data_IF_871966593708
#
_entry.id   IF_871966593708
#
_cell.length_a   1.000
_cell.length_b   1.000
_cell.length_c   1.000
_cell.angle_alpha   90.00
_cell.angle_beta   90.00
_cell.angle_gamma   90.00
#
_symmetry.space_group_name_H-M   'P 1'
#
loop_
_entity.id
_entity.type
_entity.pdbx_description
1 polymer ?
#
# COMPACT_ATOMS: atom_id res chain seq x y z
N UNK A 1 15.23 2.82 -7.85
CA UNK A 1 14.36 3.24 -7.96
C UNK A 1 13.51 2.50 -7.07
N UNK A 2 12.33 3.26 -6.65
CA UNK A 2 11.14 2.90 -5.96
C UNK A 2 9.89 3.08 -6.43
N UNK A 3 9.29 1.98 -6.81
CA UNK A 3 7.80 1.76 -7.28
C UNK A 3 7.11 1.74 -5.62
N UNK A 4 5.90 2.98 -6.00
CA UNK A 4 4.87 2.65 -4.99
C UNK A 4 3.45 2.53 -5.99
N UNK A 5 2.85 1.26 -5.79
CA UNK A 5 1.37 1.12 -6.23
C UNK A 5 0.14 1.52 -5.71
N UNK A 6 -0.88 1.62 -6.85
CA UNK A 6 -2.48 2.26 -6.06
C UNK A 6 -1.90 3.89 -5.92
N UNK A 7 -1.42 4.50 -6.78
CA UNK A 7 -0.87 5.71 -6.69
C UNK A 7 -1.75 7.24 -6.55
N UNK A 8 -3.19 6.61 -7.19
CA UNK A 8 -4.40 7.74 -7.03
C UNK A 8 -4.61 7.66 -5.58
N UNK A 9 -4.36 7.06 -4.35
CA UNK A 9 -4.98 6.29 -3.17
C UNK A 9 -4.35 7.56 -2.46
N UNK A 10 -4.93 8.13 -1.12
CA UNK A 10 -4.49 8.38 -0.41
C UNK A 10 -3.20 8.01 0.17
N UNK A 11 -3.46 7.01 1.23
CA UNK A 11 -2.35 6.45 1.41
C UNK A 11 -0.73 6.35 0.45
N UNK A 12 -0.93 6.41 -0.77
CA UNK A 12 0.39 6.34 -1.79
C UNK A 12 0.47 7.90 -1.92
N UNK A 13 -0.40 8.75 -2.09
CA UNK A 13 0.39 10.03 -1.75
C UNK A 13 1.33 10.65 -0.61
N UNK A 14 0.46 10.03 0.54
CA UNK A 14 1.42 10.35 1.49
C UNK A 14 2.62 9.60 1.90
N UNK A 15 2.68 8.09 1.43
CA UNK A 15 3.66 7.53 1.28
C UNK A 15 5.24 8.39 0.01
N UNK A 16 4.29 8.97 -1.27
CA UNK A 16 5.24 9.54 -1.84
C UNK A 16 5.97 11.07 -0.84
N UNK A 17 4.84 11.55 -0.33
CA UNK A 17 5.18 12.73 0.70
C UNK A 17 6.23 12.54 1.21
N UNK A 18 6.10 11.54 2.76
CA UNK A 18 7.35 10.92 3.26
C UNK A 18 8.50 10.23 2.55
N UNK A 19 8.65 9.79 1.30
CA UNK A 19 9.42 9.48 0.82
C UNK A 19 10.58 10.69 0.26
N UNK A 20 9.90 12.09 -0.09
CA UNK A 20 10.30 13.10 -0.77
C UNK A 20 10.95 13.92 0.40
N UNK A 21 10.02 13.95 2.17
CA UNK A 21 10.71 14.52 3.03
C UNK A 21 12.10 13.65 3.66
N UNK A 22 12.15 12.57 3.13
CA UNK A 22 13.21 11.67 3.43
C UNK A 22 14.27 12.03 3.11
N UNK A 23 14.52 13.08 1.35
CA UNK A 23 15.37 13.05 0.97
C UNK A 23 15.06 12.37 -0.25
N UNK A 24 14.60 10.85 -0.77
CA UNK A 24 14.37 10.64 -1.98
C UNK A 24 14.28 11.40 -2.96
N UNK A 25 15.19 11.10 -4.03
CA UNK A 25 15.25 12.24 -5.21
C UNK A 25 14.01 11.81 -5.85
N UNK A 26 12.71 12.47 -6.30
CA UNK A 26 11.33 12.52 -7.17
C UNK A 26 11.70 11.70 -8.49
N UNK A 27 12.55 11.65 -8.77
CA UNK A 27 13.08 11.33 -10.15
C UNK A 27 13.39 9.69 -9.90
N UNK A 28 14.04 9.54 -8.66
CA UNK A 28 14.16 7.94 -8.05
C UNK A 28 12.14 7.51 -7.54
N UNK A 29 11.33 8.12 -7.77
CA UNK A 29 10.04 7.21 -7.12
C UNK A 29 9.50 7.00 -8.35
N UNK A 30 8.53 5.95 -8.72
CA UNK A 30 7.82 5.80 -9.47
C UNK A 30 6.57 5.57 -8.69
N UNK A 31 5.33 6.03 -9.25
CA UNK A 31 4.28 6.28 -9.10
C UNK A 31 3.00 5.27 -9.90
N UNK A 32 2.34 3.88 -9.68
CA UNK A 32 2.55 3.39 -10.69
C UNK A 32 0.53 3.46 -10.32
N UNK A 33 -0.06 3.78 -11.23
CA UNK A 33 -1.95 3.87 -11.63
C UNK A 33 -2.77 2.90 -12.27
N UNK A 34 -3.74 2.93 -12.08
CA UNK A 34 -4.64 2.49 -13.18
C UNK A 34 -4.63 3.41 -14.16
N UNK A 35 -4.87 4.60 -14.30
CA UNK A 35 -5.41 6.01 -15.35
C UNK A 35 -3.98 6.97 -14.74
N UNK A 36 -3.14 7.05 -15.12
CA UNK A 36 -2.07 8.15 -14.98
C UNK A 36 -2.48 9.52 -14.74
N UNK A 37 -3.33 10.02 -15.55
CA UNK A 37 -4.27 11.41 -15.64
C UNK A 37 -4.35 11.62 -13.84
N UNK A 38 -4.66 10.46 -13.44
CA UNK A 38 -5.44 10.55 -11.51
C UNK A 38 -3.98 10.77 -10.49
N UNK A 39 -3.02 10.79 -11.20
CA UNK A 39 -1.29 11.36 -10.39
C UNK A 39 -0.52 12.53 -11.86
N UNK A 40 -1.35 13.08 -12.20
CA UNK A 40 -0.75 14.58 -12.59
C UNK A 40 -0.28 15.04 -11.74
N UNK A 41 -1.09 15.32 -10.22
CA UNK A 41 0.01 16.42 -9.04
C UNK A 41 1.23 15.44 -8.93
N UNK A 42 1.57 14.29 -9.12
CA UNK A 42 2.64 13.54 -8.53
C UNK A 42 4.09 13.77 -10.08
N UNK A 43 3.29 13.66 -11.04
CA UNK A 43 3.93 14.06 -12.13
C UNK A 43 4.48 15.52 -11.89
N UNK A 44 4.01 16.32 -11.78
CA UNK A 44 3.93 18.26 -11.73
C UNK A 44 5.19 17.98 -11.02
N UNK A 45 5.22 17.34 -9.85
CA UNK A 45 6.18 17.11 -8.62
C UNK A 45 7.75 16.50 -8.84
N UNK A 46 7.83 15.69 -10.03
CA UNK A 46 9.22 15.33 -11.11
C UNK A 46 8.89 13.63 -10.50
N UNK A 47 7.38 13.15 -10.00
CA UNK A 47 8.01 11.67 -9.91
C UNK A 47 7.19 11.10 -11.38
N UNK A 48 7.81 9.90 -11.57
CA UNK A 48 7.53 9.09 -12.36
C UNK A 48 6.26 8.81 -12.40
N UNK A 49 5.06 8.61 -13.28
CA UNK A 49 4.18 8.01 -13.08
C UNK A 49 3.93 7.19 -14.29
N UNK A 50 3.32 6.36 -14.06
CA UNK A 50 3.28 4.33 -15.14
C UNK A 50 1.72 4.26 -14.87
N UNK A 51 1.37 3.76 -15.83
CA UNK A 51 0.32 3.02 -15.79
C UNK A 51 0.78 1.28 -15.28
N UNK A 52 0.21 1.17 -14.22
CA UNK A 52 0.24 0.03 -13.69
C UNK A 52 -1.34 -0.29 -13.00
N UNK A 53 -1.72 -2.18 -13.71
CA UNK A 53 -2.97 -2.03 -13.21
C UNK A 53 -2.68 -4.08 -12.86
N UNK A 54 -3.49 -3.98 -11.16
CA UNK A 54 -3.15 -5.75 -10.96
C UNK A 54 -3.44 -7.02 -11.59
N UNK A 55 -4.32 -7.01 -12.53
CA UNK A 55 -5.42 -7.79 -13.28
C UNK A 55 -4.46 -7.68 -14.44
N UNK A 56 -3.50 -7.01 -15.23
CA UNK A 56 -3.24 -6.60 -16.26
C UNK A 56 -1.59 -7.49 -16.50
N UNK A 57 -1.20 -8.32 -16.79
CA UNK A 57 0.59 -8.53 -16.24
C UNK A 57 1.48 -7.56 -17.24
N UNK A 58 0.58 -7.31 -18.84
CA UNK A 58 1.43 -6.15 -19.55
C UNK A 58 1.49 -5.37 -18.76
N UNK A 59 1.11 -4.55 -18.26
CA UNK A 59 1.15 -3.64 -17.26
C UNK A 59 2.67 -3.59 -16.53
N UNK A 60 2.03 -4.93 -15.81
CA UNK A 60 3.36 -5.00 -14.40
C UNK A 60 4.87 -4.75 -15.10
N UNK A 61 4.75 -5.74 -15.98
CA UNK A 61 6.09 -6.00 -17.00
C UNK A 61 6.85 -4.97 -17.21
N UNK A 62 5.96 -4.27 -17.61
CA UNK A 62 6.47 -2.55 -18.25
C UNK A 62 7.10 -1.45 -16.98
N UNK A 63 6.31 -2.14 -15.58
CA UNK A 63 6.00 -0.78 -14.49
C UNK A 63 7.41 -1.37 -13.37
N UNK A 64 7.73 -2.30 -13.62
CA UNK A 64 8.92 -3.52 -12.97
C UNK A 64 10.13 -3.29 -13.28
N UNK A 65 10.19 -3.05 -14.38
CA UNK A 65 11.72 -2.56 -15.26
C UNK A 65 12.38 -1.63 -14.58
N UNK A 66 13.59 -2.10 -13.82
CA UNK A 66 14.66 -1.18 -13.49
C UNK A 66 14.27 -0.74 -12.20
N UNK A 67 12.71 -1.60 -10.70
CA UNK A 67 12.42 -1.29 -9.98
C UNK A 67 13.56 -1.89 -9.18
N UNK A 68 14.30 -1.31 -7.78
CA UNK A 68 14.86 -2.23 -7.03
C UNK A 68 13.94 -2.43 -6.09
N UNK A 69 13.22 -1.69 -5.12
CA UNK A 69 12.08 -1.88 -4.25
C UNK A 69 10.86 -1.59 -4.73
N UNK A 70 9.84 -2.14 -4.28
CA UNK A 70 8.00 -1.87 -4.18
C UNK A 70 7.50 -1.99 -2.94
N UNK A 71 6.29 -1.03 -3.06
CA UNK A 71 5.30 -0.94 -2.20
C UNK A 71 4.12 -1.52 -3.01
N UNK A 72 4.03 -2.69 -2.41
CA UNK A 72 2.52 -3.39 -2.60
C UNK A 72 1.40 -2.93 -1.73
N UNK A 73 0.84 -1.94 -1.91
CA UNK A 73 -0.40 -1.08 -1.44
C UNK A 73 -2.18 -2.09 -2.01
N UNK A 74 -2.21 -2.76 -0.56
CA UNK A 74 -3.23 -4.05 -0.61
C UNK A 74 -4.56 -3.03 -1.18
N UNK A 75 -4.84 -3.57 -2.52
CA UNK A 75 -6.37 -2.80 -3.12
C UNK A 75 -7.51 -3.29 -2.24
N UNK A 76 -9.57 -3.13 -2.86
CA UNK A 76 -10.01 -3.45 -2.31
C UNK A 76 -11.27 -4.16 -3.84
N UNK A 77 -9.80 -4.60 -4.48
CA UNK A 77 -11.58 -5.32 -5.58
C UNK A 77 -11.14 -6.63 -5.13
N UNK A 78 -12.43 -7.33 -5.73
CA UNK A 78 -13.09 -8.51 -5.41
C UNK A 78 -11.94 -9.69 -5.33
N UNK A 79 -11.19 -9.63 -6.41
CA UNK A 79 -10.48 -10.39 -6.96
C UNK A 79 -8.85 -10.16 -6.50
N UNK A 80 -8.64 -9.15 -5.45
CA UNK A 80 -7.79 -8.57 -5.06
C UNK A 80 -6.42 -9.21 -5.09
N UNK A 81 -6.66 -10.95 -4.11
CA UNK A 81 -5.17 -11.91 -4.17
C UNK A 81 -5.20 -12.31 -5.41
N UNK A 82 -5.71 -12.67 -6.08
CA UNK A 82 -5.05 -12.93 -7.64
C UNK A 82 -4.29 -11.80 -8.41
N UNK A 83 -4.97 -10.17 -8.31
CA UNK A 83 -4.26 -9.17 -8.69
C UNK A 83 -2.76 -9.13 -7.97
N UNK A 84 -2.60 -9.55 -6.43
CA UNK A 84 -1.46 -9.46 -5.82
C UNK A 84 -0.21 -10.36 -6.06
N UNK A 85 -0.90 -11.28 -6.33
CA UNK A 85 0.05 -12.57 -6.89
C UNK A 85 1.03 -12.47 -8.11
N UNK A 86 -0.10 -11.31 -9.03
CA UNK A 86 0.38 -11.22 -10.40
C UNK A 86 1.86 -10.07 -9.84
N UNK A 87 1.40 -9.28 -9.12
CA UNK A 87 2.66 -8.09 -8.49
C UNK A 87 3.38 -8.73 -8.25
N UNK A 88 3.48 -9.85 -6.75
CA UNK A 88 4.47 -10.78 -6.43
C UNK A 88 5.31 -11.42 -7.79
N UNK A 89 4.59 -12.04 -8.70
CA UNK A 89 5.42 -12.28 -9.71
C UNK A 89 6.03 -11.43 -10.26
N UNK A 90 5.77 -10.53 -10.71
CA UNK A 90 6.11 -9.35 -11.34
C UNK A 90 7.39 -8.36 -10.73
N UNK A 91 7.54 -8.45 -9.55
CA UNK A 91 8.45 -7.62 -8.75
C UNK A 91 9.68 -8.91 -8.96
N UNK A 92 9.21 -10.60 -8.66
CA UNK A 92 10.33 -11.66 -8.44
C UNK A 92 10.71 -11.95 -10.00
N UNK A 93 9.74 -11.64 -11.02
CA UNK A 93 10.54 -12.18 -12.73
C UNK A 93 11.75 -10.56 -12.91
N UNK A 94 11.49 -9.64 -12.04
CA UNK A 94 12.61 -8.61 -12.14
C UNK A 94 13.30 -8.21 -11.54
N UNK A 95 13.56 -9.42 -10.66
CA UNK A 95 14.31 -9.22 -9.52
C UNK A 95 14.68 -8.18 -8.24
N UNK A 96 13.62 -7.93 -8.16
CA UNK A 96 13.47 -6.58 -6.76
C UNK A 96 13.91 -6.97 -5.50
N UNK A 97 14.33 -6.40 -5.21
CA UNK A 97 15.12 -6.26 -3.83
C UNK A 97 14.81 -6.70 -2.77
N UNK A 98 13.78 -6.07 -2.57
CA UNK A 98 12.75 -5.82 -1.36
C UNK A 98 11.07 -5.59 -1.67
N UNK A 99 10.33 -6.29 -1.33
CA UNK A 99 8.85 -6.14 -1.60
C UNK A 99 8.59 -6.10 -0.27
N UNK A 100 7.68 -4.35 -0.19
CA UNK A 100 6.80 -3.94 1.37
C UNK A 100 5.09 -4.14 1.09
N UNK A 101 4.49 -4.77 2.28
CA UNK A 101 3.20 -5.17 1.52
C UNK A 101 2.77 -4.31 2.81
N UNK A 102 1.31 -3.93 2.11
CA UNK A 102 0.40 -3.26 3.32
C UNK A 102 -0.64 -4.28 3.99
N UNK A 103 -0.65 -5.00 4.76
CA UNK A 103 -1.47 -5.89 5.76
C UNK A 103 -2.41 -5.62 6.47
N UNK A 104 -2.96 -6.56 7.09
CA UNK A 104 -4.18 -6.21 7.90
C UNK A 104 -3.05 -7.13 9.54
N UNK A 105 -4.01 -6.35 10.67
CA UNK A 105 -3.31 -7.26 11.73
C UNK A 105 -4.14 -8.77 12.08
N UNK A 106 -3.87 -9.25 13.23
CA UNK A 106 -4.22 -10.60 13.51
C UNK A 106 -4.79 -11.55 12.28
N UNK A 107 -4.37 -11.39 11.16
CA UNK A 107 -4.55 -12.55 9.89
C UNK A 107 -4.60 -13.96 10.20
N UNK A 108 -3.62 -14.18 10.94
CA UNK A 108 -3.44 -15.61 11.59
C UNK A 108 -4.04 -16.21 13.19
N UNK A 109 -5.11 -14.95 13.20
CA UNK A 109 -5.43 -14.98 14.35
C UNK A 109 -7.55 -15.01 14.94
N UNK A 110 -7.29 -14.43 13.66
CA UNK A 110 -9.09 -13.66 13.63
C UNK A 110 -9.40 -14.29 12.54
N UNK A 111 -11.01 -14.91 12.14
CA UNK A 111 -11.47 -15.42 10.77
C UNK A 111 -12.33 -14.00 10.69
N UNK A 112 -12.31 -13.19 9.37
CA UNK A 112 -12.60 -11.61 9.32
C UNK A 112 -12.25 -11.52 7.74
N UNK A 113 -13.60 -10.85 6.99
CA UNK A 113 -13.53 -10.99 5.33
C UNK A 113 -12.40 -10.74 4.88
N UNK A 114 -11.85 -9.50 5.28
CA UNK A 114 -10.47 -9.16 5.28
C UNK A 114 -9.04 -9.46 4.99
N UNK A 115 -9.44 -10.26 6.76
CA UNK A 115 -8.38 -10.81 6.85
C UNK A 115 -7.58 -12.26 6.38
N UNK A 116 -8.45 -13.21 5.52
CA UNK A 116 -8.57 -14.37 4.69
C UNK A 116 -7.58 -14.24 3.45
N UNK A 117 -8.11 -12.75 2.65
CA UNK A 117 -7.35 -12.46 1.55
C UNK A 117 -5.53 -11.94 1.86
N UNK A 118 -6.10 -11.28 3.04
CA UNK A 118 -4.24 -10.42 3.68
C UNK A 118 -3.38 -12.04 3.60
N UNK A 119 -3.88 -13.05 4.77
CA UNK A 119 -2.98 -14.15 4.98
C UNK A 119 -2.33 -14.64 3.53
N UNK A 120 -3.88 -14.87 2.67
CA UNK A 120 -3.21 -15.21 1.17
C UNK A 120 -2.60 -14.60 0.43
N UNK A 121 -2.39 -13.51 0.68
CA UNK A 121 -1.51 -12.60 -0.09
C UNK A 121 0.40 -12.86 0.41
N UNK A 122 0.54 -12.84 2.37
CA UNK A 122 1.32 -12.86 2.78
C UNK A 122 2.14 -14.27 2.35
N UNK A 123 0.95 -15.53 2.53
CA UNK A 123 1.34 -16.63 2.11
C UNK A 123 2.54 -16.40 0.86
N UNK A 124 1.42 -15.84 -0.17
CA UNK A 124 2.14 -15.50 -1.54
C UNK A 124 3.39 -15.43 -1.31
N UNK A 125 3.62 -14.15 -0.77
CA UNK A 125 4.49 -13.47 -0.51
C UNK A 125 5.70 -13.82 0.09
N UNK A 126 5.61 -14.90 1.12
CA UNK A 126 6.53 -16.09 1.49
C UNK A 126 7.35 -17.36 0.96
N UNK A 127 6.31 -17.72 -0.20
CA UNK A 127 6.22 -18.68 -0.94
C UNK A 127 7.49 -17.86 -2.08
N UNK A 128 7.11 -17.11 -2.19
CA UNK A 128 7.91 -16.08 -3.75
C UNK A 128 9.45 -16.33 -3.54
N UNK A 129 9.68 -16.19 -2.25
CA UNK A 129 11.43 -16.14 -1.92
C UNK A 129 12.16 -14.43 -2.28
N UNK A 130 11.05 -13.67 -2.15
CA UNK A 130 11.37 -12.14 -2.28
C UNK A 130 12.00 -12.05 -0.94
N UNK A 131 12.90 -10.83 -0.01
CA UNK A 131 12.75 -10.40 0.36
C UNK A 131 11.78 -9.23 0.73
N UNK A 132 10.88 -9.53 1.89
CA UNK A 132 10.13 -8.95 2.07
C UNK A 132 9.68 -8.40 3.63
N UNK A 133 8.90 -7.11 4.09
CA UNK A 133 8.66 -6.50 5.16
C UNK A 133 7.08 -6.16 4.75
N UNK A 134 6.08 -7.09 6.12
CA UNK A 134 4.76 -6.97 5.89
C UNK A 134 4.53 -5.71 7.01
N UNK A 135 3.64 -4.84 6.63
CA UNK A 135 3.24 -4.04 7.23
C UNK A 135 1.67 -3.98 7.40
N UNK A 136 1.54 -4.92 8.72
CA UNK A 136 0.05 -5.14 9.26
C UNK A 136 -0.79 -3.69 9.85
N UNK A 137 -1.39 -2.99 8.80
CA UNK A 137 -1.77 -1.58 9.49
C UNK A 137 -2.89 -2.25 9.98
N UNK A 138 -3.24 -1.55 11.45
CA UNK A 138 -4.98 -1.66 11.67
C UNK A 138 -5.82 -0.49 11.34
N UNK A 139 -6.78 -0.46 12.16
CA UNK A 139 -8.16 0.70 11.28
C UNK A 139 -7.17 1.89 11.22
N UNK A 140 -7.77 3.01 9.94
CA UNK A 140 -7.44 4.13 9.41
C UNK A 140 -8.27 5.23 10.59
N UNK A 141 -7.46 5.95 11.26
CA UNK A 141 -8.38 7.26 12.15
C UNK A 141 -9.27 8.06 11.24
N UNK A 142 -8.53 8.49 9.85
CA UNK A 142 -9.25 8.89 9.16
C UNK A 142 -10.64 8.69 8.70
N UNK A 143 -10.90 7.21 8.91
CA UNK A 143 -11.77 6.41 8.94
C UNK A 143 -13.01 6.45 9.47
N UNK A 144 -12.76 7.69 10.30
CA UNK A 144 -14.14 8.50 11.41
C UNK A 144 -14.64 9.67 10.71
N UNK A 145 -14.06 9.97 9.92
CA UNK A 145 -13.98 11.40 9.77
C UNK A 145 -15.59 11.85 8.95
N UNK A 146 -16.02 10.86 8.64
CA UNK A 146 -17.34 11.43 7.61
C UNK A 146 -18.27 11.04 9.22
N UNK A 147 -18.39 10.52 10.05
CA UNK A 147 -18.47 9.90 11.23
C UNK A 147 -19.06 11.24 11.95
N UNK A 148 -17.94 11.62 12.19
CA UNK A 148 -17.44 12.57 13.33
C UNK A 148 -18.27 14.51 12.19
N UNK A 149 -17.75 14.26 11.33
CA UNK A 149 -18.87 15.48 10.41
C UNK A 149 -19.95 15.43 10.13
N UNK A 150 -20.70 13.89 10.49
CA UNK A 150 -22.18 14.29 10.27
C UNK A 150 -22.88 14.51 11.99
N UNK A 151 -21.99 14.22 13.00
CA UNK A 151 -22.08 14.46 14.46
C UNK A 151 -22.00 15.80 14.36
N UNK A 152 -21.24 16.44 14.38
CA UNK A 152 -21.15 17.99 13.79
C UNK A 152 -22.24 18.61 14.15
N UNK A 153 -23.50 17.97 12.56
CA UNK A 153 -24.26 18.90 13.11
C UNK A 153 -25.46 18.21 13.43
N UNK A 154 -25.61 16.37 13.77
CA UNK A 154 -26.72 16.01 14.79
C UNK A 154 -26.09 15.74 15.96
N UNK A 155 -25.58 16.48 16.48
CA UNK A 155 -24.77 16.07 18.10
C UNK A 155 -24.70 14.41 18.08
N UNK A 156 -24.69 13.45 17.28
CA UNK A 156 -24.89 11.91 17.77
C UNK A 156 -23.77 11.30 16.70
N UNK A 157 -22.85 10.25 17.25
CA UNK A 157 -22.04 9.28 16.61
C UNK A 157 -23.15 7.86 16.75
N UNK A 158 -23.55 7.07 15.64
CA UNK A 158 -24.08 5.58 15.61
C UNK A 158 -22.93 4.99 15.25
N UNK A 159 -23.24 4.30 16.50
CA UNK A 159 -22.02 2.62 16.18
C UNK A 159 -22.57 1.38 16.72
N UNK A 160 -22.36 0.31 16.52
CA UNK A 160 -22.22 -0.76 16.50
C UNK A 160 -21.18 -1.47 17.19
N UNK A 161 -20.83 -1.13 17.87
CA UNK A 161 -19.09 -1.80 18.34
C UNK A 161 -19.48 -2.46 20.03
N UNK A 162 -20.40 -2.12 20.72
CA UNK A 162 -20.33 -2.05 22.15
C UNK A 162 -19.01 -2.03 22.59
N UNK A 163 -18.40 -2.57 23.32
CA UNK A 163 -17.41 -2.62 24.67
C UNK A 163 -16.06 -2.44 23.68
N UNK A 164 -16.18 -3.16 22.28
CA UNK A 164 -14.96 -3.04 21.43
C UNK A 164 -14.08 -1.38 21.43
N UNK A 165 -13.08 -2.40 21.75
CA UNK A 165 -11.53 -1.26 21.19
C UNK A 165 -10.91 -1.37 20.08
N UNK A 166 -10.75 -0.38 19.73
CA UNK A 166 -9.58 0.14 18.11
C UNK A 166 -8.01 0.82 18.44
N UNK A 167 -7.33 0.02 18.21
CA UNK A 167 -6.30 0.88 18.00
C UNK A 167 -6.36 1.87 16.69
N UNK A 168 -6.89 2.73 16.34
CA UNK A 168 -6.49 3.31 14.94
C UNK A 168 -4.95 4.13 14.84
N UNK A 169 -4.81 4.35 13.80
CA UNK A 169 -3.15 5.13 13.70
C UNK A 169 -3.88 6.15 12.34
N UNK A 170 -2.87 7.11 12.27
CA UNK A 170 -3.54 7.77 10.78
C UNK A 170 -2.23 6.78 9.52
N UNK A 171 -3.15 7.19 8.51
CA UNK A 171 -2.57 7.08 7.29
C UNK A 171 -0.95 7.82 7.04
N UNK A 172 -1.09 8.97 7.98
CA UNK A 172 0.27 9.55 7.45
C UNK A 172 1.48 8.60 8.84
N UNK A 173 1.13 8.43 9.56
CA UNK A 173 2.03 7.19 10.45
C UNK A 173 2.39 6.17 9.80
N UNK A 174 1.60 5.21 9.19
CA UNK A 174 1.33 4.03 8.32
C UNK A 174 2.11 4.58 6.76
N UNK A 175 2.32 6.17 6.50
CA UNK A 175 3.09 6.51 5.21
C UNK A 175 4.22 6.54 5.33
N UNK A 176 4.71 7.20 6.84
CA UNK A 176 6.06 7.01 7.54
C UNK A 176 6.43 5.52 7.36
N UNK A 177 6.20 4.69 8.36
CA UNK A 177 6.43 3.58 8.43
C UNK A 177 7.03 2.69 7.01
N UNK A 178 6.12 2.79 5.63
CA UNK A 178 6.18 2.50 4.98
C UNK A 178 7.30 3.20 4.01
N UNK A 179 7.20 4.50 4.06
CA UNK A 179 8.69 4.90 3.34
C UNK A 179 10.15 4.72 4.28
N UNK A 180 10.06 4.54 5.37
CA UNK A 180 10.88 3.86 6.38
C UNK A 180 10.93 2.50 5.81
N UNK A 181 10.55 1.34 5.28
CA UNK A 181 10.43 0.22 5.34
C UNK A 181 11.19 0.16 3.86
N UNK A 182 10.79 1.21 3.00
CA UNK A 182 11.00 1.23 1.00
C UNK A 182 12.77 2.27 1.21
N UNK A 183 12.93 2.46 2.89
CA UNK A 183 14.63 2.95 2.24
C UNK A 183 15.70 2.70 3.00
N UNK A 184 15.40 1.72 4.10
CA UNK A 184 16.29 1.18 5.50
C UNK A 184 16.78 -0.17 4.82
N UNK A 185 17.68 -1.09 5.00
CA UNK A 185 17.51 -2.21 5.06
C UNK A 185 17.22 -3.08 6.59
N UNK A 186 17.25 -2.31 7.42
CA UNK A 186 17.39 -2.79 9.05
C UNK A 186 16.05 -3.72 8.92
N UNK A 187 15.06 -3.18 8.14
CA UNK A 187 13.68 -3.64 8.22
C UNK A 187 13.62 -5.00 7.41
N UNK A 188 14.37 -5.52 6.82
CA UNK A 188 14.55 -6.58 5.87
C UNK A 188 14.38 -7.72 6.83
N UNK A 189 13.13 -8.63 6.31
CA UNK A 189 12.83 -9.80 7.19
C UNK A 189 12.86 -10.95 6.17
#
# INVERSE_FOLDING_TARGET
TLLVTAASGQLCRLVVDALLQRGVPASDILAGVRTPSKADDLAARGVGVLELDYVRPETLARAFAGVDRVLLISGTDADRVSGHRNVIAAARDAGVSRLVYTSAPRVDEIDYALGADHKATEEAIAASGLSATVLRHNWYTENYLDAVTRAADTGEIVAAVGDARVASTSRRDYAEAAALALTTDELAG
#
